data_IF_478634466424
#
_entry.id   IF_478634466424
#
_cell.length_a   1.000
_cell.length_b   1.000
_cell.length_c   1.000
_cell.angle_alpha   90.00
_cell.angle_beta   90.00
_cell.angle_gamma   90.00
#
_symmetry.space_group_name_H-M   'P 1'
#
loop_
_entity.id
_entity.type
_entity.pdbx_description
1 polymer ?
#
# COMPACT_ATOMS: atom_id res chain seq x y z
N UNK A 1 7.74 -24.59 -2.64
CA UNK A 1 8.95 -24.58 -3.92
C UNK A 1 8.72 -25.31 -4.80
N UNK A 2 7.94 -25.24 -6.31
CA UNK A 2 7.57 -25.87 -6.75
C UNK A 2 7.75 -25.22 -8.44
N UNK A 3 9.10 -25.61 -9.13
CA UNK A 3 9.48 -24.68 -10.53
C UNK A 3 8.89 -25.34 -11.36
N UNK A 4 7.48 -24.69 -12.02
CA UNK A 4 7.28 -25.04 -13.24
C UNK A 4 8.19 -24.73 -14.25
N UNK A 5 9.12 -25.72 -14.68
CA UNK A 5 9.49 -25.59 -16.11
C UNK A 5 8.91 -25.61 -17.19
N UNK A 6 8.78 -24.42 -18.06
CA UNK A 6 8.14 -24.69 -19.41
C UNK A 6 8.63 -25.42 -20.21
N UNK A 7 7.73 -26.53 -20.31
CA UNK A 7 8.21 -27.38 -21.67
C UNK A 7 7.52 -27.35 -22.48
N UNK A 8 8.27 -27.93 -23.70
CA UNK A 8 7.29 -27.65 -25.23
C UNK A 8 5.99 -27.92 -24.71
N UNK A 9 4.76 -27.65 -25.46
CA UNK A 9 3.14 -28.43 -24.97
C UNK A 9 3.19 -29.65 -25.22
N UNK A 10 3.69 -30.80 -24.24
CA UNK A 10 3.01 -31.94 -25.07
C UNK A 10 1.45 -31.75 -24.64
N UNK A 11 0.87 -32.49 -25.75
CA UNK A 11 -0.49 -32.75 -25.77
C UNK A 11 -1.09 -34.22 -24.14
N UNK A 12 -1.63 -33.30 -23.56
CA UNK A 12 -2.36 -33.94 -22.28
C UNK A 12 -2.85 -35.42 -23.02
N UNK A 13 -2.31 -36.49 -21.89
CA UNK A 13 -2.84 -37.78 -22.65
C UNK A 13 -4.35 -37.77 -22.41
N UNK A 14 -5.29 -37.77 -22.77
CA UNK A 14 -6.76 -37.37 -22.92
C UNK A 14 -7.05 -39.29 -23.03
N UNK A 15 -7.68 -39.93 -21.75
CA UNK A 15 -8.42 -40.84 -22.42
C UNK A 15 -9.48 -40.42 -22.21
N UNK A 16 -10.49 -40.48 -23.81
CA UNK A 16 -11.49 -39.92 -23.43
C UNK A 16 -12.48 -40.95 -23.10
N UNK A 17 -12.46 -41.91 -22.01
CA UNK A 17 -13.60 -42.63 -21.43
C UNK A 17 -14.23 -41.94 -20.17
N UNK A 18 -14.08 -41.30 -19.68
CA UNK A 18 -15.16 -40.03 -19.18
C UNK A 18 -15.65 -39.30 -19.39
N UNK A 19 -17.10 -38.61 -19.22
CA UNK A 19 -17.66 -37.51 -19.58
C UNK A 19 -17.09 -36.50 -18.52
N UNK A 20 -16.21 -35.10 -19.10
CA UNK A 20 -16.04 -34.06 -18.50
C UNK A 20 -17.50 -33.34 -18.32
N UNK A 21 -17.98 -33.06 -16.68
CA UNK A 21 -18.94 -32.27 -16.39
C UNK A 21 -19.13 -30.89 -17.36
N UNK A 22 -20.32 -30.67 -17.92
CA UNK A 22 -20.31 -29.29 -18.52
C UNK A 22 -19.84 -27.74 -17.69
N UNK A 23 -20.32 -28.04 -16.70
CA UNK A 23 -19.74 -26.62 -16.18
C UNK A 23 -18.11 -26.57 -15.74
N UNK A 24 -17.52 -28.01 -16.02
CA UNK A 24 -15.91 -28.08 -16.30
C UNK A 24 -15.63 -27.03 -17.63
N UNK A 25 -16.12 -27.47 -18.71
CA UNK A 25 -15.90 -27.08 -19.80
C UNK A 25 -16.14 -25.68 -19.96
N UNK A 26 -17.17 -24.96 -19.41
CA UNK A 26 -18.03 -23.64 -19.31
C UNK A 26 -16.82 -23.08 -18.58
N UNK A 27 -15.92 -23.56 -17.36
CA UNK A 27 -15.20 -22.99 -16.69
C UNK A 27 -13.92 -22.78 -17.87
N UNK A 28 -13.98 -23.68 -18.20
CA UNK A 28 -12.44 -23.20 -18.72
C UNK A 28 -12.33 -22.48 -19.80
N UNK A 29 -13.46 -22.64 -20.94
CA UNK A 29 -14.16 -21.41 -21.54
C UNK A 29 -13.86 -19.79 -20.99
N UNK A 30 -14.95 -19.83 -20.15
CA UNK A 30 -14.46 -18.58 -19.45
C UNK A 30 -13.36 -18.09 -19.16
N UNK A 31 -12.46 -19.10 -18.75
CA UNK A 31 -11.17 -19.12 -18.04
C UNK A 31 -9.99 -18.10 -19.53
N UNK A 32 -10.10 -19.56 -20.39
CA UNK A 32 -9.23 -18.54 -21.64
C UNK A 32 -9.79 -17.11 -22.03
N UNK A 33 -11.25 -16.93 -22.59
CA UNK A 33 -11.64 -15.47 -22.80
C UNK A 33 -11.31 -14.48 -21.67
N UNK A 34 -10.85 -14.93 -20.65
CA UNK A 34 -10.65 -14.00 -19.38
C UNK A 34 -8.86 -13.48 -19.47
N UNK A 35 -8.16 -14.92 -20.10
CA UNK A 35 -7.11 -14.68 -19.86
C UNK A 35 -6.68 -13.87 -21.25
N UNK A 36 -7.28 -14.32 -22.71
CA UNK A 36 -7.40 -13.41 -23.94
C UNK A 36 -7.49 -11.80 -23.66
N UNK A 37 -8.64 -11.48 -23.00
CA UNK A 37 -9.34 -9.84 -22.51
C UNK A 37 -7.57 -9.20 -21.68
N UNK A 38 -7.61 -10.12 -20.73
CA UNK A 38 -6.20 -9.92 -19.90
C UNK A 38 -4.84 -9.48 -21.02
N UNK A 39 -4.78 -10.72 -22.13
CA UNK A 39 -3.80 -10.01 -22.90
C UNK A 39 -3.63 -8.57 -23.45
N UNK A 40 -5.02 -8.62 -23.94
CA UNK A 40 -5.24 -7.62 -24.73
C UNK A 40 -4.74 -6.07 -24.00
N UNK A 41 -5.77 -6.05 -22.72
CA UNK A 41 -5.81 -5.15 -21.77
C UNK A 41 -4.37 -4.51 -21.24
N UNK A 42 -3.61 -5.76 -20.85
CA UNK A 42 -2.50 -5.51 -20.57
C UNK A 42 -1.39 -4.96 -21.75
N UNK A 43 -1.46 -4.91 -23.14
CA UNK A 43 -0.80 -4.42 -24.37
C UNK A 43 -1.30 -3.11 -24.20
N UNK A 44 -2.69 -2.97 -24.09
CA UNK A 44 -3.03 -1.25 -24.79
C UNK A 44 -2.53 -0.75 -23.29
N UNK A 45 -2.71 -0.92 -21.70
CA UNK A 45 -1.88 -0.15 -21.10
C UNK A 45 -0.95 -0.05 -20.93
N UNK A 46 0.08 -0.81 -21.81
CA UNK A 46 1.63 -0.65 -21.83
C UNK A 46 1.96 0.68 -22.88
N UNK A 47 0.94 0.34 -23.86
CA UNK A 47 1.46 1.41 -25.39
C UNK A 47 0.45 2.64 -24.72
N UNK A 48 -0.48 2.68 -23.99
CA UNK A 48 -1.08 3.93 -23.94
C UNK A 48 -1.45 4.44 -22.72
N UNK A 49 -0.63 4.12 -21.62
CA UNK A 49 -1.59 4.96 -20.52
C UNK A 49 0.14 4.70 -19.39
N UNK A 50 1.25 4.29 -20.30
CA UNK A 50 2.43 4.48 -19.77
C UNK A 50 2.53 5.66 -18.69
N UNK A 51 3.17 5.63 -17.85
CA UNK A 51 3.34 6.80 -16.70
C UNK A 51 1.74 7.54 -16.66
N UNK A 52 1.20 7.21 -16.96
CA UNK A 52 -0.04 7.72 -15.98
C UNK A 52 -0.99 6.79 -15.38
N UNK A 53 -1.47 6.55 -15.49
CA UNK A 53 -2.21 4.75 -15.20
C UNK A 53 -1.84 3.84 -15.27
N UNK A 54 -0.46 3.58 -15.81
CA UNK A 54 0.28 2.25 -15.64
C UNK A 54 1.54 2.92 -15.25
N UNK A 55 2.59 2.49 -14.41
CA UNK A 55 3.81 2.11 -13.97
C UNK A 55 4.58 1.02 -14.23
N UNK A 56 5.57 0.80 -14.53
CA UNK A 56 6.56 -0.19 -14.60
C UNK A 56 7.42 -0.56 -13.22
N UNK A 57 7.24 -1.66 -12.87
CA UNK A 57 8.55 -1.97 -11.64
C UNK A 57 9.25 -2.31 -12.10
N UNK A 58 10.42 -2.33 -11.36
CA UNK A 58 12.04 -3.07 -11.45
C UNK A 58 11.80 -4.62 -11.63
N UNK A 59 10.84 -5.12 -10.64
CA UNK A 59 10.40 -6.63 -10.71
C UNK A 59 9.41 -6.76 -9.44
N UNK A 60 8.54 -8.04 -9.38
CA UNK A 60 8.06 -8.07 -8.46
C UNK A 60 8.24 -8.79 -6.92
N UNK A 61 7.40 -9.08 -5.73
CA UNK A 61 8.28 -9.32 -4.53
C UNK A 61 10.00 -10.11 -4.67
N UNK A 62 10.12 -10.55 -6.11
CA UNK A 62 11.78 -10.91 -5.82
C UNK A 62 12.05 -10.98 -7.38
N UNK A 63 13.64 -10.47 -7.47
CA UNK A 63 14.04 -10.01 -8.86
C UNK A 63 13.60 -10.70 -9.85
N UNK A 64 13.77 -12.61 -9.53
CA UNK A 64 12.99 -12.82 -11.10
C UNK A 64 11.86 -13.01 -11.55
N UNK A 65 11.06 -11.93 -10.86
CA UNK A 65 9.30 -12.04 -11.28
C UNK A 65 9.63 -10.97 -12.43
N UNK A 66 9.55 -10.82 -13.12
CA UNK A 66 9.88 -9.85 -14.26
C UNK A 66 8.66 -10.45 -15.29
N UNK A 67 7.85 -9.60 -16.27
CA UNK A 67 7.79 -8.30 -15.84
C UNK A 67 6.96 -7.59 -14.64
N UNK A 68 7.01 -6.81 -14.37
CA UNK A 68 6.34 -6.43 -13.31
C UNK A 68 5.65 -5.04 -13.36
N UNK A 69 4.44 -4.86 -12.81
CA UNK A 69 3.18 -3.12 -12.84
C UNK A 69 3.23 -2.79 -12.03
N UNK A 70 2.23 -1.95 -11.75
CA UNK A 70 1.33 -1.36 -11.09
C UNK A 70 0.19 -0.76 -12.36
N UNK A 71 -1.52 -0.60 -12.00
CA UNK A 71 -2.00 0.05 -13.22
C UNK A 71 -3.31 0.82 -12.44
N UNK A 72 -4.05 1.29 -12.96
CA UNK A 72 -5.54 1.63 -12.11
C UNK A 72 -6.16 1.88 -13.43
N UNK A 73 -7.60 1.67 -12.89
CA UNK A 73 -8.67 2.30 -14.23
C UNK A 73 -9.19 3.61 -14.36
N UNK A 74 -8.66 4.02 -13.43
CA UNK A 74 -8.49 5.25 -13.16
C UNK A 74 -7.70 6.57 -14.07
N UNK A 75 -8.00 7.31 -14.49
CA UNK A 75 -7.03 8.11 -15.46
C UNK A 75 -5.38 8.30 -15.41
N UNK A 76 -5.29 8.73 -14.02
CA UNK A 76 -3.66 8.74 -13.30
C UNK A 76 -3.55 7.66 -12.23
N UNK A 77 -2.34 7.55 -11.59
CA UNK A 77 -1.74 6.63 -10.91
C UNK A 77 -2.10 7.88 -9.70
N UNK A 78 -2.24 7.09 -7.99
CA UNK A 78 -2.52 7.84 -7.06
C UNK A 78 -0.88 8.54 -6.67
N UNK A 79 0.38 7.86 -7.42
CA UNK A 79 1.84 8.41 -6.79
C UNK A 79 2.30 8.65 -8.27
N UNK A 80 3.38 9.80 -8.28
CA UNK A 80 4.07 10.27 -9.36
C UNK A 80 5.77 9.88 -8.40
N UNK A 81 6.33 9.33 -9.46
CA UNK A 81 7.67 8.79 -9.54
C UNK A 81 8.29 10.12 -9.34
N UNK A 82 9.19 10.45 -8.64
CA UNK A 82 10.17 12.15 -8.89
C UNK A 82 11.23 11.48 -9.31
N UNK A 83 11.71 10.34 -8.48
CA UNK A 83 13.24 9.83 -9.00
C UNK A 83 13.35 8.13 -8.41
N UNK A 84 14.14 7.71 -9.55
CA UNK A 84 14.25 5.93 -9.94
C UNK A 84 13.36 5.14 -10.01
N UNK A 85 13.31 4.36 -9.83
CA UNK A 85 12.21 2.77 -9.75
C UNK A 85 11.85 2.13 -8.55
N UNK A 86 11.21 1.79 -8.63
CA UNK A 86 10.50 1.58 -7.07
C UNK A 86 10.35 -0.26 -7.78
N UNK A 87 10.73 -1.24 -6.39
CA UNK A 87 9.70 -2.43 -6.70
C UNK A 87 8.44 -2.90 -5.98
N UNK A 88 8.06 -3.75 -5.96
CA UNK A 88 7.09 -4.44 -5.52
C UNK A 88 6.69 -3.80 -3.84
N UNK A 89 7.84 -4.54 -3.13
CA UNK A 89 8.09 -4.19 -1.85
C UNK A 89 7.92 -2.59 -1.55
N UNK A 90 8.54 -1.84 -1.96
CA UNK A 90 8.68 -0.69 -1.98
C UNK A 90 7.77 0.01 -1.91
N UNK A 91 6.81 -0.16 -3.10
CA UNK A 91 5.15 0.21 -3.03
C UNK A 91 4.78 -0.27 -1.88
N UNK A 92 4.63 -1.18 -1.68
CA UNK A 92 3.93 -1.93 -0.40
C UNK A 92 4.22 -1.20 1.08
N UNK A 93 5.61 -0.83 1.28
CA UNK A 93 6.11 -0.13 2.30
C UNK A 93 5.65 1.26 2.10
N UNK A 94 5.75 2.16 0.91
CA UNK A 94 5.12 3.80 0.88
C UNK A 94 4.16 3.99 0.87
N UNK A 95 2.86 2.61 0.46
CA UNK A 95 1.70 2.77 0.74
C UNK A 95 1.00 2.63 1.83
N UNK A 96 1.35 1.70 2.60
CA UNK A 96 1.28 1.27 4.09
C UNK A 96 1.83 2.64 4.91
N UNK A 97 2.80 3.05 4.99
CA UNK A 97 3.62 4.05 5.92
C UNK A 97 2.57 5.52 5.41
N UNK A 98 2.52 6.03 3.96
CA UNK A 98 1.71 6.90 3.82
C UNK A 98 0.40 6.96 4.53
N UNK A 99 -0.10 6.01 4.93
CA UNK A 99 -1.57 5.92 4.93
C UNK A 99 -1.23 5.97 6.74
N UNK A 100 -0.81 5.57 7.57
CA UNK A 100 -0.13 5.89 8.98
C UNK A 100 -0.16 7.03 9.07
N UNK A 101 1.04 8.05 8.03
CA UNK A 101 1.17 9.25 8.88
C UNK A 101 0.50 10.03 8.39
N UNK A 102 -0.83 9.78 7.35
CA UNK A 102 -1.93 10.74 7.23
C UNK A 102 -2.88 10.78 8.21
N UNK A 103 -3.01 9.20 8.65
CA UNK A 103 -4.26 8.63 9.46
C UNK A 103 -3.90 9.75 10.70
N UNK A 104 -2.54 9.68 11.29
CA UNK A 104 -1.66 10.62 12.41
C UNK A 104 -1.88 11.83 12.39
N UNK A 105 -1.46 12.56 11.36
CA UNK A 105 -1.52 14.01 10.98
C UNK A 105 -3.10 14.04 10.87
N UNK A 106 -4.42 13.80 10.12
CA UNK A 106 -5.69 14.22 10.33
C UNK A 106 -6.36 13.92 12.07
N UNK A 107 -5.64 12.88 12.62
CA UNK A 107 -6.22 12.61 14.04
C UNK A 107 -5.69 14.08 15.19
N UNK A 108 -4.52 14.25 14.84
CA UNK A 108 -4.03 14.47 15.95
C UNK A 108 -3.49 16.16 15.54
N UNK A 109 -3.40 16.59 14.09
CA UNK A 109 -3.41 18.09 13.41
C UNK A 109 -1.68 18.33 13.71
N UNK A 110 -0.47 16.79 13.88
CA UNK A 110 0.69 16.90 14.26
C UNK A 110 1.73 16.63 13.20
N UNK A 111 2.74 17.38 12.37
CA UNK A 111 3.62 16.27 11.23
C UNK A 111 3.79 15.19 11.91
N UNK A 112 3.56 14.18 11.01
CA UNK A 112 4.10 12.52 11.59
C UNK A 112 5.16 12.07 10.34
N UNK A 113 5.75 11.28 10.54
CA UNK A 113 6.81 10.04 10.23
C UNK A 113 6.70 8.76 10.15
N UNK A 114 6.41 7.97 9.41
CA UNK A 114 6.79 6.47 9.57
C UNK A 114 8.13 5.83 8.79
N UNK A 115 8.40 4.93 9.36
CA UNK A 115 9.37 3.91 8.73
C UNK A 115 8.93 2.21 8.50
N UNK A 116 9.08 1.86 7.52
CA UNK A 116 8.72 0.81 6.81
C UNK A 116 9.37 -0.01 6.07
N UNK A 117 9.46 -1.42 6.79
CA UNK A 117 10.39 -2.52 5.94
C UNK A 117 9.61 -4.07 6.01
N UNK A 118 9.84 -4.28 5.04
CA UNK A 118 8.98 -5.71 4.64
C UNK A 118 7.57 -5.56 5.23
N UNK A 119 6.55 -4.59 4.62
CA UNK A 119 5.67 -4.44 4.71
C UNK A 119 4.60 -4.28 6.18
N UNK A 120 6.10 -4.15 7.60
CA UNK A 120 5.99 -4.12 8.38
C UNK A 120 6.36 -2.63 8.88
N UNK A 121 5.45 -1.90 10.12
CA UNK A 121 6.17 -0.80 10.61
C UNK A 121 7.66 -0.97 11.71
N UNK A 122 8.41 -0.63 11.15
CA UNK A 122 9.52 0.01 12.05
C UNK A 122 9.56 0.88 13.21
N UNK A 123 9.01 1.50 13.05
CA UNK A 123 8.65 3.15 13.83
C UNK A 123 7.60 4.15 12.73
N UNK A 124 6.99 4.61 14.11
CA UNK A 124 5.83 5.72 13.90
C UNK A 124 5.90 6.83 14.94
N UNK A 125 5.88 7.99 14.68
CA UNK A 125 6.13 9.17 15.39
C UNK A 125 5.40 10.37 14.79
N UNK A 126 5.30 11.50 15.71
CA UNK A 126 4.81 12.26 15.58
C UNK A 126 5.14 13.62 16.15
N UNK A 127 5.44 14.37 15.68
CA UNK A 127 6.71 15.98 16.09
C UNK A 127 6.63 16.87 17.13
N UNK A 128 6.70 15.82 18.12
CA UNK A 128 6.68 16.86 19.58
C UNK A 128 8.40 16.43 19.97
N UNK A 129 8.59 18.14 20.17
CA UNK A 129 9.71 18.28 20.49
C UNK A 129 10.43 16.74 21.60
N UNK A 130 12.01 16.75 21.39
CA UNK A 130 12.53 15.59 22.24
C UNK A 130 13.28 16.02 23.84
N UNK A 131 13.10 15.60 24.17
CA UNK A 131 14.06 15.16 25.73
C UNK A 131 15.03 15.08 25.18
N UNK A 132 16.36 15.77 26.23
CA UNK A 132 17.93 15.63 25.53
C UNK A 132 18.10 14.07 25.81
N UNK A 133 17.28 13.13 26.61
CA UNK A 133 17.63 11.83 26.18
C UNK A 133 17.29 11.27 25.45
N UNK A 134 16.15 11.50 24.80
CA UNK A 134 15.12 10.83 23.63
C UNK A 134 16.34 11.24 22.41
N UNK A 135 16.63 12.62 22.41
CA UNK A 135 17.24 13.54 21.59
C UNK A 135 18.77 12.38 20.97
N UNK A 136 19.58 11.80 22.26
CA UNK A 136 20.18 11.69 22.05
C UNK A 136 20.47 9.37 21.61
N UNK A 137 18.87 9.38 22.02
CA UNK A 137 18.55 7.60 21.66
C UNK A 137 18.74 7.84 20.27
N UNK A 138 17.89 8.59 19.79
CA UNK A 138 17.75 9.44 18.02
C UNK A 138 18.73 9.45 17.36
N UNK A 139 20.28 9.88 17.96
CA UNK A 139 21.40 10.35 17.78
C UNK A 139 20.92 11.78 17.06
N UNK A 140 20.40 12.51 17.49
CA UNK A 140 20.14 14.15 16.73
C UNK A 140 20.44 15.04 17.91
N UNK A 141 21.32 14.75 18.95
CA UNK A 141 21.65 15.48 20.15
C UNK A 141 22.75 16.67 20.08
N UNK A 142 23.36 16.43 18.73
CA UNK A 142 24.18 17.65 17.59
C UNK A 142 23.19 18.93 17.13
N UNK A 143 21.78 18.13 16.89
CA UNK A 143 20.87 18.93 15.81
C UNK A 143 19.54 19.69 16.46
N UNK A 144 19.34 18.95 18.08
CA UNK A 144 18.17 19.28 18.89
C UNK A 144 17.41 20.40 18.14
N UNK A 145 18.17 21.66 18.33
CA UNK A 145 17.23 22.76 18.87
C UNK A 145 17.42 23.69 16.82
N UNK A 146 17.86 22.79 15.68
CA UNK A 146 16.98 22.96 14.86
C UNK A 146 16.05 22.15 13.87
N UNK A 147 15.92 21.11 14.66
CA UNK A 147 14.81 20.59 14.12
C UNK A 147 13.55 20.64 13.92
N UNK A 148 13.08 20.75 12.85
CA UNK A 148 11.17 20.68 12.88
C UNK A 148 10.86 19.89 13.23
N UNK A 149 9.49 19.99 14.13
CA UNK A 149 8.39 18.70 14.31
C UNK A 149 8.20 17.51 13.22
N UNK A 150 8.60 17.96 11.95
CA UNK A 150 8.34 17.37 10.64
C UNK A 150 9.50 16.08 10.86
N UNK A 151 10.95 16.74 10.89
CA UNK A 151 11.99 16.22 11.25
C UNK A 151 12.35 15.51 12.53
N UNK A 152 11.89 16.38 14.03
CA UNK A 152 11.54 15.50 14.88
C UNK A 152 11.01 13.97 14.38
N UNK A 153 9.63 13.89 14.19
CA UNK A 153 8.85 13.23 14.00
C UNK A 153 9.64 11.60 13.10
N UNK A 154 10.32 12.02 12.24
CA UNK A 154 11.66 11.70 11.25
C UNK A 154 12.57 10.99 12.41
N UNK A 155 13.21 11.61 13.55
CA UNK A 155 14.45 10.90 13.74
C UNK A 155 13.70 10.39 14.97
N UNK A 156 12.34 10.14 15.05
CA UNK A 156 11.85 9.32 16.52
C UNK A 156 11.51 8.16 15.69
N UNK A 157 10.67 8.11 14.76
CA UNK A 157 10.19 7.20 14.05
C UNK A 157 11.19 6.22 13.51
N UNK A 158 13.06 6.44 12.84
CA UNK A 158 13.47 6.10 13.03
C UNK A 158 14.39 5.22 14.15
N UNK A 159 14.41 5.95 15.27
CA UNK A 159 15.26 6.01 16.45
C UNK A 159 14.52 4.84 17.20
N UNK A 160 13.36 4.48 16.19
CA UNK A 160 12.41 3.52 17.20
C UNK A 160 13.29 1.54 17.21
N UNK A 161 13.34 1.66 15.87
CA UNK A 161 14.02 0.58 15.68
C UNK A 161 15.03 0.78 14.44
N UNK A 162 16.38 1.28 14.83
CA UNK A 162 17.55 1.81 13.99
C UNK A 162 18.03 0.34 13.24
N UNK A 163 18.03 -0.63 13.97
CA UNK A 163 18.21 -1.85 13.23
C UNK A 163 17.67 -2.21 12.17
N UNK A 164 16.13 -2.20 12.42
CA UNK A 164 15.58 -2.68 11.14
C UNK A 164 15.13 -1.44 10.46
N UNK A 165 15.59 -0.50 10.87
CA UNK A 165 15.15 1.15 9.45
C UNK A 165 16.38 1.20 8.54
N UNK A 166 17.60 0.51 8.89
CA UNK A 166 18.51 0.57 7.89
C UNK A 166 17.80 0.02 6.61
N UNK A 167 17.76 1.00 5.38
CA UNK A 167 16.87 0.86 4.44
C UNK A 167 15.54 0.67 4.67
N UNK A 168 15.30 1.55 5.02
CA UNK A 168 13.70 1.39 5.06
C UNK A 168 13.07 2.23 3.99
N UNK A 169 11.95 2.45 3.72
CA UNK A 169 10.80 3.30 3.20
C UNK A 169 10.15 4.13 4.18
N UNK A 170 10.12 5.74 4.20
CA UNK A 170 9.82 6.64 5.10
C UNK A 170 8.66 7.34 4.54
N UNK A 171 7.89 7.44 5.00
CA UNK A 171 6.55 8.49 4.73
C UNK A 171 6.92 9.70 5.85
N UNK A 172 6.52 11.04 5.07
CA UNK A 172 6.40 12.08 5.64
C UNK A 172 4.69 12.46 5.79
N UNK A 173 4.30 13.11 6.90
CA UNK A 173 2.80 13.81 6.41
C UNK A 173 2.67 14.95 5.76
N UNK A 174 4.18 15.65 5.51
CA UNK A 174 3.94 17.09 5.04
C UNK A 174 5.24 17.47 4.13
N UNK A 175 5.28 18.44 3.32
CA UNK A 175 6.42 18.75 2.52
C UNK A 175 7.72 18.05 2.96
N UNK A 176 8.08 17.88 2.69
CA UNK A 176 9.49 16.93 2.67
C UNK A 176 10.48 17.87 2.60
N UNK A 177 11.27 18.56 3.51
CA UNK A 177 12.44 19.30 4.13
C UNK A 177 13.82 18.29 4.43
N UNK A 178 13.57 17.09 4.72
CA UNK A 178 14.51 16.59 5.12
C UNK A 178 14.95 15.69 4.25
N UNK A 179 16.25 14.92 4.07
CA UNK A 179 17.18 14.27 3.34
C UNK A 179 16.80 12.94 3.28
N UNK A 180 15.90 12.34 3.40
CA UNK A 180 15.69 10.78 3.50
C UNK A 180 14.28 10.90 3.15
N UNK A 181 13.30 11.46 3.02
CA UNK A 181 11.79 11.17 2.90
C UNK A 181 11.65 10.72 1.72
N UNK A 182 10.90 9.18 1.45
CA UNK A 182 10.55 8.76 0.52
C UNK A 182 9.35 8.53 -0.36
N UNK A 183 8.01 8.84 0.41
CA UNK A 183 7.05 9.50 -0.20
C UNK A 183 6.22 10.63 1.24
N UNK A 184 6.27 11.57 0.67
CA UNK A 184 5.72 12.81 0.95
C UNK A 184 4.39 13.63 -0.30
N UNK A 185 3.46 14.39 0.42
CA UNK A 185 2.65 15.03 -0.66
C UNK A 185 3.63 15.79 -1.36
N UNK A 186 4.89 16.89 -1.07
CA UNK A 186 5.43 17.34 -1.79
C UNK A 186 6.82 17.55 -1.36
N UNK A 187 7.55 17.95 -2.14
CA UNK A 187 9.25 18.11 -1.72
C UNK A 187 10.08 19.80 -2.00
N UNK A 188 10.68 20.10 -1.04
CA UNK A 188 11.39 21.16 -1.42
C UNK A 188 12.73 20.95 -2.77
N UNK A 189 12.67 22.09 -3.16
CA UNK A 189 14.21 21.35 -3.99
C UNK A 189 15.44 21.57 -3.79
N UNK A 190 15.57 21.95 -2.82
CA UNK A 190 16.91 21.44 -1.81
C UNK A 190 16.94 19.50 -1.34
N UNK A 191 15.69 19.48 -0.53
CA UNK A 191 15.45 18.07 -0.38
C UNK A 191 15.13 17.27 -1.93
N UNK A 192 14.72 17.58 -2.80
CA UNK A 192 14.71 16.40 -3.85
C UNK A 192 16.12 16.49 -4.48
N UNK A 193 16.55 17.59 -4.56
CA UNK A 193 18.07 17.26 -5.32
C UNK A 193 19.41 17.04 -4.69
N UNK A 194 19.52 16.56 -3.44
CA UNK A 194 19.83 15.55 -2.18
C UNK A 194 19.47 14.38 -2.36
N UNK A 195 18.31 14.01 -2.20
CA UNK A 195 17.78 12.78 -2.52
C UNK A 195 18.03 12.17 -3.81
N UNK A 196 17.90 12.89 -5.17
CA UNK A 196 18.25 12.52 -6.49
C UNK A 196 19.47 11.80 -6.34
N UNK A 197 20.63 12.03 -5.43
CA UNK A 197 21.99 12.23 -5.46
C UNK A 197 22.25 10.59 -5.01
N UNK A 198 21.33 10.44 -4.11
CA UNK A 198 21.73 9.33 -3.00
C UNK A 198 21.42 8.07 -3.92
N UNK A 199 22.17 6.72 -3.61
CA UNK A 199 22.02 5.56 -4.00
C UNK A 199 22.67 5.86 -5.63
N UNK A 200 24.03 6.62 -5.96
CA UNK A 200 24.35 6.72 -7.44
C UNK A 200 23.08 7.23 -8.39
N UNK A 201 21.95 8.29 -8.12
CA UNK A 201 21.13 8.49 -8.90
C UNK A 201 19.59 7.63 -9.09
N UNK A 202 19.61 6.49 -8.35
CA UNK A 202 18.82 5.59 -8.19
C UNK A 202 17.79 5.53 -6.63
N UNK A 203 17.81 6.37 -6.28
CA UNK A 203 16.85 6.36 -4.75
C UNK A 203 15.77 6.57 -5.06
N UNK A 204 14.44 5.62 -5.40
CA UNK A 204 13.48 6.14 -5.08
C UNK A 204 12.89 7.03 -4.19
N UNK A 205 11.80 8.04 -5.50
CA UNK A 205 11.34 8.98 -4.70
C UNK A 205 10.07 9.26 -5.03
N UNK A 206 8.66 8.77 -4.01
CA UNK A 206 7.55 9.23 -4.78
C UNK A 206 6.77 10.13 -3.86
N UNK A 207 5.96 11.20 -5.25
CA UNK A 207 4.87 11.74 -4.74
C UNK A 207 3.72 11.21 -4.66
N UNK A 208 2.79 11.80 -3.08
CA UNK A 208 1.36 11.04 -3.74
C UNK A 208 0.54 12.35 -3.61
N UNK A 209 -0.54 12.14 -4.56
CA UNK A 209 -1.23 12.94 -5.02
C UNK A 209 -2.84 12.89 -4.36
N UNK A 210 -2.90 11.95 -2.79
CA UNK A 210 -3.85 11.15 -2.54
C UNK A 210 -5.17 11.82 -2.09
N UNK A 211 -5.01 13.13 -1.82
CA UNK A 211 -6.36 14.11 -1.46
C UNK A 211 -7.95 13.75 -2.12
N UNK A 212 -7.16 14.78 -3.70
CA UNK A 212 -8.05 14.95 -4.42
C UNK A 212 -8.90 13.12 -4.58
N UNK A 213 -8.03 12.17 -4.57
CA UNK A 213 -8.20 10.54 -5.23
C UNK A 213 -9.17 10.56 -3.94
N UNK A 214 -8.93 10.21 -2.86
CA UNK A 214 -9.44 9.34 -1.77
C UNK A 214 -11.17 10.21 -1.63
N UNK A 215 -10.68 11.36 -2.14
CA UNK A 215 -12.37 11.97 -2.19
C UNK A 215 -13.28 11.27 -3.03
N UNK A 216 -12.82 10.69 -4.31
CA UNK A 216 -13.82 10.33 -5.66
C UNK A 216 -13.59 8.56 -5.28
N UNK A 217 -12.99 8.04 -3.90
CA UNK A 217 -13.01 6.85 -4.05
C UNK A 217 -14.08 6.06 -3.58
N UNK A 218 -15.00 5.33 -4.23
CA UNK A 218 -16.22 4.82 -4.22
C UNK A 218 -16.84 3.61 -4.59
N UNK A 219 -17.57 2.57 -3.97
CA UNK A 219 -17.60 1.44 -4.08
C UNK A 219 -16.59 -0.04 -3.72
N UNK A 220 -15.69 1.02 -3.04
CA UNK A 220 -14.62 -0.37 -1.81
C UNK A 220 -15.42 -0.99 -1.55
N UNK A 221 -14.72 -2.35 -1.67
CA UNK A 221 -14.78 -3.42 -0.61
C UNK A 221 -13.69 -4.01 0.39
N UNK A 222 -14.34 -3.88 1.76
CA UNK A 222 -13.59 -4.01 3.18
C UNK A 222 -13.71 -5.63 2.86
N UNK A 223 -12.71 -6.77 2.91
CA UNK A 223 -13.25 -7.76 4.18
C UNK A 223 -12.68 -8.03 5.03
N UNK A 224 -13.38 -8.84 6.43
CA UNK A 224 -12.61 -9.03 7.44
C UNK A 224 -12.45 -10.63 7.95
N UNK A 225 -11.28 -11.07 8.35
CA UNK A 225 -11.10 -12.81 8.83
C UNK A 225 -11.64 -12.86 10.12
N UNK A 226 -11.92 -11.58 10.48
CA UNK A 226 -12.26 -11.31 11.88
C UNK A 226 -13.77 -11.01 12.21
N UNK A 227 -14.59 -10.67 13.41
CA UNK A 227 -15.59 -9.85 12.93
C UNK A 227 -15.51 -8.77 13.85
N UNK A 228 -16.25 -7.63 13.53
CA UNK A 228 -15.77 -6.36 14.01
C UNK A 228 -16.47 -6.29 15.31
N UNK A 229 -15.50 -6.18 16.43
CA UNK A 229 -15.74 -5.67 17.28
C UNK A 229 -16.47 -4.00 17.53
N UNK A 230 -16.14 -3.25 17.16
CA UNK A 230 -17.18 -2.12 17.64
C UNK A 230 -17.50 -1.44 16.16
N UNK A 231 -18.54 -0.54 16.23
CA UNK A 231 -18.65 0.33 15.19
C UNK A 231 -17.70 1.22 14.07
N UNK A 232 -16.98 1.80 15.14
CA UNK A 232 -15.77 2.82 14.65
C UNK A 232 -14.91 2.09 13.57
N UNK A 233 -14.62 0.65 13.27
CA UNK A 233 -14.39 0.58 12.21
C UNK A 233 -14.85 0.42 11.25
N UNK A 234 -16.55 0.83 11.22
CA UNK A 234 -17.29 0.99 9.56
C UNK A 234 -16.82 2.36 9.64
N UNK A 235 -17.42 3.49 10.67
CA UNK A 235 -17.24 4.98 10.35
C UNK A 235 -16.25 5.51 10.15
N UNK A 236 -14.92 4.21 10.10
CA UNK A 236 -13.80 4.45 9.32
C UNK A 236 -13.37 4.22 8.32
N UNK A 237 -14.07 3.13 7.84
CA UNK A 237 -14.13 2.18 6.89
C UNK A 237 -14.66 3.51 5.90
N UNK A 238 -15.90 3.94 6.17
CA UNK A 238 -16.67 4.95 5.31
C UNK A 238 -15.85 5.84 4.85
N UNK A 239 -14.82 6.64 5.58
CA UNK A 239 -14.17 7.37 4.67
C UNK A 239 -12.84 7.45 3.94
N UNK A 240 -13.28 5.84 3.98
CA UNK A 240 -11.65 4.90 2.87
C UNK A 240 -13.23 4.72 1.57
N UNK A 241 -14.24 5.39 1.25
CA UNK A 241 -15.24 5.30 0.41
C UNK A 241 -15.80 3.67 -0.15
N UNK A 242 -15.80 3.02 1.48
CA UNK A 242 -15.87 1.49 1.38
C UNK A 242 -17.86 1.58 1.15
N UNK A 243 -18.34 0.99 0.52
CA UNK A 243 -19.54 0.52 0.22
C UNK A 243 -20.29 -0.76 0.37
N UNK A 244 -19.19 -1.90 0.43
CA UNK A 244 -19.45 -3.39 0.87
C UNK A 244 -18.75 -3.64 1.95
N UNK A 245 -19.25 -4.73 2.47
CA UNK A 245 -18.25 -5.28 4.00
C UNK A 245 -18.84 -6.33 3.74
N UNK A 246 -17.69 -7.66 4.06
CA UNK A 246 -17.63 -8.78 4.30
C UNK A 246 -16.99 -8.98 5.71
N UNK A 247 -17.56 -9.70 6.81
CA UNK A 247 -16.61 -10.39 8.18
C UNK A 247 -17.61 -11.42 8.32
N UNK A 248 -16.83 -12.08 9.10
CA UNK A 248 -17.71 -13.01 9.88
C UNK A 248 -18.82 -12.52 10.97
N UNK A 249 -19.83 -12.84 11.53
CA UNK A 249 -20.64 -13.10 12.28
C UNK A 249 -20.28 -13.19 13.56
N UNK A 250 -20.65 -12.68 14.93
CA UNK A 250 -20.18 -13.31 16.12
C UNK A 250 -19.68 -12.51 16.85
N UNK A 251 -19.59 -10.89 16.90
CA UNK A 251 -19.32 -10.45 18.29
C UNK A 251 -20.33 -9.93 18.53
N UNK A 252 -20.58 -9.69 20.17
CA UNK A 252 -21.67 -9.28 21.02
C UNK A 252 -22.35 -8.34 20.97
N UNK A 253 -21.32 -7.34 20.04
CA UNK A 253 -22.06 -5.80 19.16
C UNK A 253 -22.11 -5.62 18.21
N UNK A 254 -22.75 -7.04 17.24
CA UNK A 254 -22.70 -7.08 15.83
C UNK A 254 -23.92 -5.92 15.26
N UNK A 255 -24.85 -5.61 16.52
CA UNK A 255 -26.05 -5.05 16.27
C UNK A 255 -25.33 -3.35 15.45
N UNK A 256 -24.64 -3.19 16.91
CA UNK A 256 -24.30 -1.73 16.23
C UNK A 256 -23.19 -1.79 15.24
N UNK A 257 -23.05 -2.75 14.84
CA UNK A 257 -21.80 -2.68 13.40
C UNK A 257 -23.01 -2.70 12.09
N UNK A 258 -23.97 -3.34 12.08
CA UNK A 258 -25.33 -3.50 11.16
C UNK A 258 -25.64 -1.98 11.34
N UNK A 259 -25.89 -1.47 12.14
CA UNK A 259 -26.81 -0.10 12.53
C UNK A 259 -25.88 0.86 11.94
N UNK A 260 -24.55 0.71 12.16
CA UNK A 260 -23.76 1.90 11.39
C UNK A 260 -23.50 1.54 10.05
N UNK A 261 -23.46 0.14 9.45
CA UNK A 261 -23.50 -0.26 8.02
C UNK A 261 -24.61 0.50 7.74
N UNK A 262 -26.25 0.14 7.74
CA UNK A 262 -26.99 0.92 7.60
C UNK A 262 -27.13 2.67 7.45
N UNK A 263 -26.33 3.06 8.82
CA UNK A 263 -26.60 4.91 8.26
C UNK A 263 -25.60 5.28 7.20
N UNK A 264 -24.40 4.54 7.37
CA UNK A 264 -23.86 5.08 5.94
C UNK A 264 -23.89 4.28 4.80
N UNK A 265 -25.23 3.69 4.44
CA UNK A 265 -25.42 3.16 3.46
C UNK A 265 -24.79 1.93 2.21
N UNK A 266 -23.75 1.17 3.70
CA UNK A 266 -23.09 0.38 3.35
C UNK A 266 -23.90 -1.19 3.15
N UNK A 267 -23.96 -2.02 1.97
CA UNK A 267 -23.98 -3.36 1.79
C UNK A 267 -22.80 -4.36 3.00
N UNK A 268 -23.55 -4.90 4.10
CA UNK A 268 -22.53 -5.94 4.97
C UNK A 268 -23.14 -7.11 4.38
N UNK A 269 -22.33 -8.01 4.43
CA UNK A 269 -22.28 -9.85 4.38
C UNK A 269 -21.55 -10.51 5.17
N UNK A 270 -22.40 -11.04 6.02
CA UNK A 270 -21.81 -11.96 7.08
C UNK A 270 -21.54 -13.05 6.27
N UNK A 271 -20.30 -13.64 6.68
CA UNK A 271 -19.67 -14.68 6.84
C UNK A 271 -19.58 -16.04 7.75
N UNK A 272 -19.55 -16.86 7.51
CA UNK A 272 -19.37 -18.00 9.07
C UNK A 272 -18.08 -18.62 8.90
N UNK A 273 -17.05 -18.15 8.36
CA UNK A 273 -16.02 -19.20 8.32
C UNK A 273 -15.02 -18.14 8.73
N UNK A 274 -14.09 -18.05 9.89
CA UNK A 274 -13.16 -16.78 10.34
C UNK A 274 -11.91 -18.09 9.63
N UNK A 275 -11.01 -16.68 9.24
CA UNK A 275 -9.93 -17.56 8.70
C UNK A 275 -8.27 -16.77 9.57
N UNK A 276 -8.21 -17.25 10.76
CA UNK A 276 -7.56 -16.89 11.39
C UNK A 276 -5.72 -17.12 10.51
N UNK A 277 -5.08 -16.39 10.79
CA UNK A 277 -3.37 -16.88 10.27
C UNK A 277 -2.46 -15.83 11.34
N UNK A 278 -1.84 -16.91 12.29
CA UNK A 278 -1.26 -16.79 13.76
C UNK A 278 0.27 -15.92 12.31
#
# INVERSE_FOLDING_TARGET
MMVIKRGPITPFPFSWSKPVPYGCISLQAFSHTAEYDKAISDYFRREYCQGTAQLPLRYGMNPHQKPAQIYTTLPELPIKVMNGAPGFINLCDALNAWQLVRELKKALDIPAAASFKHVSPAGAAVGLPLTDEQAKVCMVDDMKEELTPLATAYARARGADRMSSFGDFIALSDVCDVSDGIIAPGYEEEALTILRKKKGGNYCVLQAEREQWLSQLKGVCLSSDAFFPFRDSIDRAQQSGVEYVASPSGSNNDQCVIEACDEHAMTLAHTTLRLFHH
#
